data_IF_079225345616
#
_entry.id   IF_079225345616
#
_cell.length_a   1.000
_cell.length_b   1.000
_cell.length_c   1.000
_cell.angle_alpha   90.00
_cell.angle_beta   90.00
_cell.angle_gamma   90.00
#
_symmetry.space_group_name_H-M   'P 1'
#
loop_
_entity.id
_entity.type
_entity.pdbx_description
1 polymer ?
#
# COMPACT_ATOMS: atom_id res chain seq x y z
N UNK A 1 -9.44 -13.52 -5.23
CA UNK A 1 -9.93 -14.66 -6.26
C UNK A 1 -11.08 -15.56 -5.41
N UNK A 2 -12.33 -15.08 -6.09
CA UNK A 2 -13.54 -15.62 -5.59
C UNK A 2 -13.64 -17.67 -5.34
N UNK A 3 -13.65 -18.18 -4.08
CA UNK A 3 -13.27 -19.41 -4.43
C UNK A 3 -12.30 -20.45 -3.96
N UNK A 4 -11.23 -19.58 -3.74
CA UNK A 4 -9.65 -19.74 -3.17
C UNK A 4 -9.46 -19.38 -1.88
N UNK A 5 -9.33 -20.37 -0.61
CA UNK A 5 -8.86 -19.80 1.28
C UNK A 5 -8.29 -18.69 0.77
N UNK A 6 -8.62 -18.21 1.69
CA UNK A 6 -7.11 -16.42 1.94
C UNK A 6 -6.40 -16.91 2.64
N UNK A 7 -6.83 -17.93 2.95
CA UNK A 7 -5.13 -18.89 4.24
C UNK A 7 -4.24 -19.08 3.19
N UNK A 8 -4.62 -19.84 1.72
CA UNK A 8 -3.69 -19.99 0.93
C UNK A 8 -2.96 -19.00 0.03
N UNK A 9 -3.79 -18.14 -0.05
CA UNK A 9 -3.22 -16.61 -1.12
C UNK A 9 -3.17 -15.64 -0.38
N UNK A 10 -3.06 -15.36 0.91
CA UNK A 10 -2.67 -14.30 1.54
C UNK A 10 -1.23 -14.59 2.82
N UNK A 11 -0.24 -13.84 2.32
CA UNK A 11 0.99 -14.03 2.73
C UNK A 11 0.95 -13.35 4.34
N UNK A 12 1.27 -13.66 5.42
CA UNK A 12 1.25 -13.19 6.42
C UNK A 12 2.40 -12.57 6.84
N UNK A 13 2.68 -11.29 7.24
CA UNK A 13 4.05 -10.83 7.79
C UNK A 13 4.33 -11.02 8.70
N UNK A 14 5.42 -11.53 9.07
CA UNK A 14 5.93 -12.34 10.71
C UNK A 14 6.58 -10.43 11.78
N UNK A 15 5.09 -9.86 11.92
CA UNK A 15 5.16 -9.30 13.49
C UNK A 15 5.72 -9.42 14.87
N UNK A 16 6.19 -8.68 15.09
CA UNK A 16 6.45 -9.10 16.65
C UNK A 16 5.62 -8.40 17.57
N UNK A 17 4.96 -8.55 18.83
CA UNK A 17 3.83 -8.51 19.29
C UNK A 17 4.40 -7.40 20.17
N UNK A 18 5.47 -7.32 20.56
CA UNK A 18 5.93 -5.63 21.36
C UNK A 18 5.99 -4.44 20.53
N UNK A 19 5.46 -4.59 19.37
CA UNK A 19 5.74 -3.40 18.02
C UNK A 19 4.77 -2.81 18.09
N UNK A 20 4.77 -1.30 18.24
CA UNK A 20 3.73 -0.32 17.84
C UNK A 20 3.56 -0.06 16.51
N UNK A 21 2.83 -0.07 15.83
CA UNK A 21 2.65 1.31 14.03
C UNK A 21 3.58 2.14 14.72
N UNK A 22 4.20 2.72 13.37
CA UNK A 22 5.08 3.63 13.59
C UNK A 22 4.47 4.91 12.47
N UNK A 23 3.83 6.24 12.67
CA UNK A 23 3.41 7.30 12.44
C UNK A 23 4.74 7.96 11.50
N UNK A 24 5.05 7.27 9.91
CA UNK A 24 6.08 8.01 9.37
C UNK A 24 5.65 9.19 8.79
N UNK A 25 6.81 10.11 8.50
CA UNK A 25 6.26 12.05 8.26
C UNK A 25 6.28 11.53 6.71
N UNK A 26 5.36 11.99 6.14
CA UNK A 26 5.76 12.80 4.27
C UNK A 26 6.62 12.53 3.99
N UNK A 27 7.75 11.97 3.08
CA UNK A 27 8.87 12.87 2.27
C UNK A 27 8.01 13.87 1.23
N UNK A 28 8.98 15.11 1.22
CA UNK A 28 8.91 16.17 0.48
C UNK A 28 9.18 15.72 -1.19
N UNK A 29 9.18 15.72 -2.09
CA UNK A 29 9.45 15.41 -3.04
C UNK A 29 9.34 16.81 -4.07
N UNK A 30 10.66 16.78 -5.12
CA UNK A 30 10.57 18.14 -5.97
C UNK A 30 9.19 18.19 -6.88
N UNK A 31 8.71 19.39 -7.44
CA UNK A 31 6.78 19.27 -8.20
C UNK A 31 6.97 18.25 -9.04
N UNK A 32 7.90 18.06 -10.18
CA UNK A 32 7.75 17.32 -11.35
C UNK A 32 7.44 15.69 -11.07
N UNK A 33 8.50 15.47 -9.65
CA UNK A 33 8.42 13.76 -9.34
C UNK A 33 6.66 13.65 -8.21
N UNK A 34 6.59 14.71 -7.90
CA UNK A 34 4.97 14.70 -7.31
C UNK A 34 4.21 14.33 -8.39
N UNK A 35 3.87 15.20 -9.47
CA UNK A 35 2.90 14.42 -10.40
C UNK A 35 3.06 13.83 -11.20
N UNK A 36 4.31 12.74 -11.23
CA UNK A 36 4.70 11.42 -11.58
C UNK A 36 3.87 10.61 -10.54
N UNK A 37 4.68 10.77 -9.24
CA UNK A 37 3.70 9.40 -8.25
C UNK A 37 2.30 10.02 -7.92
N UNK A 38 1.31 11.33 -8.41
CA UNK A 38 0.10 11.35 -8.42
C UNK A 38 -0.60 10.41 -9.60
N UNK A 39 -0.06 10.56 -10.38
CA UNK A 39 -0.63 9.69 -12.19
C UNK A 39 -0.14 8.54 -11.71
N UNK A 40 0.76 7.53 -11.60
CA UNK A 40 0.57 6.29 -10.39
C UNK A 40 -0.27 6.22 -9.36
N UNK A 41 -0.22 6.69 -8.87
CA UNK A 41 -1.02 6.35 -7.29
C UNK A 41 -2.66 6.34 -8.18
N UNK A 42 -3.26 7.33 -9.29
CA UNK A 42 -4.23 7.00 -9.56
C UNK A 42 -4.15 5.80 -10.73
N UNK A 43 -3.36 5.39 -11.33
CA UNK A 43 -3.26 4.00 -11.75
C UNK A 43 -3.67 2.77 -11.60
N UNK A 44 -2.88 2.89 -10.14
CA UNK A 44 -2.54 1.74 -9.21
C UNK A 44 -4.48 2.01 -8.13
N UNK A 45 -4.88 2.68 -8.19
CA UNK A 45 -6.54 2.66 -7.85
C UNK A 45 -7.19 2.39 -8.71
N UNK A 46 -7.40 2.80 -10.11
CA UNK A 46 -7.85 2.49 -11.13
C UNK A 46 -8.08 0.57 -11.03
N UNK A 47 -7.17 0.31 -11.13
CA UNK A 47 -6.68 -1.30 -10.91
C UNK A 47 -7.34 -1.97 -10.02
N UNK A 48 -7.47 -1.17 -8.64
CA UNK A 48 -7.78 -1.44 -7.54
C UNK A 48 -7.01 -2.32 -6.64
N UNK A 49 -5.51 -2.26 -6.47
CA UNK A 49 -4.11 -2.65 -6.51
C UNK A 49 -3.78 -2.03 -4.78
N UNK A 50 -4.79 -0.55 -4.98
CA UNK A 50 -4.17 0.05 -3.91
C UNK A 50 -5.67 0.58 -3.51
N UNK A 51 -5.93 0.37 -2.15
CA UNK A 51 -7.09 1.07 -1.50
C UNK A 51 -7.15 2.39 -0.15
N UNK A 52 -7.55 3.10 -0.67
CA UNK A 52 -8.07 4.11 0.37
C UNK A 52 -8.21 3.47 2.14
N UNK A 53 -7.92 4.25 2.81
CA UNK A 53 -7.75 3.89 4.39
C UNK A 53 -9.58 3.95 4.61
#
# INVERSE_FOLDING_TARGET
>A
MPGLSRYLLEHRLPLRPDKKPVKQLPRRFAPDIMSKIKAEIERLLKSKFIQTA
#
